data_IF_134225767010
#
_entry.id   IF_134225767010
#
_cell.length_a   1.000
_cell.length_b   1.000
_cell.length_c   1.000
_cell.angle_alpha   90.00
_cell.angle_beta   90.00
_cell.angle_gamma   90.00
#
_symmetry.space_group_name_H-M   'P 1'
#
loop_
_entity.id
_entity.type
_entity.pdbx_description
1 polymer ?
#
# COMPACT_ATOMS: atom_id res chain seq x y z
N UNK A 1 -31.37 5.77 -4.46
CA UNK A 1 -32.15 7.35 -3.98
C UNK A 1 -32.25 7.48 -2.03
N UNK A 2 -32.26 6.65 -1.07
CA UNK A 2 -31.80 7.07 0.23
C UNK A 2 -29.92 7.54 0.37
N UNK A 3 -28.86 6.78 -0.37
CA UNK A 3 -27.50 7.20 -0.70
C UNK A 3 -27.59 8.40 -0.90
N UNK A 4 -27.78 8.36 -1.75
CA UNK A 4 -27.93 9.90 -2.72
C UNK A 4 -28.44 10.89 -2.16
N UNK A 5 -29.01 11.10 -1.08
CA UNK A 5 -29.47 12.23 -0.28
C UNK A 5 -28.52 12.16 1.07
N UNK A 6 -28.12 11.28 1.65
CA UNK A 6 -27.07 11.20 2.59
C UNK A 6 -25.32 11.56 1.94
N UNK A 7 -24.90 11.49 0.84
CA UNK A 7 -24.35 11.69 0.08
C UNK A 7 -24.05 13.61 0.03
N UNK A 8 -25.00 14.15 -0.59
CA UNK A 8 -25.26 15.55 -0.65
C UNK A 8 -25.42 16.44 0.14
N UNK A 9 -26.05 15.93 1.36
CA UNK A 9 -25.87 16.71 2.99
C UNK A 9 -24.96 16.71 3.44
N UNK A 10 -23.65 15.87 2.98
CA UNK A 10 -22.46 16.12 4.29
C UNK A 10 -21.21 16.19 3.69
N UNK A 11 -21.20 16.31 1.84
CA UNK A 11 -20.32 17.44 1.52
C UNK A 11 -20.05 18.77 2.01
N UNK A 12 -20.84 19.83 1.80
CA UNK A 12 -20.75 20.97 2.68
C UNK A 12 -19.90 20.81 3.98
N UNK A 13 -20.13 19.92 5.25
CA UNK A 13 -19.75 19.63 5.83
C UNK A 13 -18.38 19.47 6.13
N UNK A 14 -18.08 18.82 5.78
CA UNK A 14 -17.10 18.19 5.31
C UNK A 14 -15.88 18.70 4.32
N UNK A 15 -16.29 19.69 3.78
CA UNK A 15 -15.40 20.42 3.13
C UNK A 15 -15.28 22.08 4.02
N UNK A 16 -16.18 22.39 4.43
CA UNK A 16 -16.24 22.91 6.04
C UNK A 16 -15.27 22.64 6.84
N UNK A 17 -15.20 21.39 7.56
CA UNK A 17 -14.49 20.54 8.40
C UNK A 17 -12.79 21.04 8.10
N UNK A 18 -12.57 20.71 6.73
CA UNK A 18 -11.52 20.54 6.21
C UNK A 18 -10.75 21.85 5.80
N UNK A 19 -12.01 23.10 4.93
CA UNK A 19 -11.60 24.23 5.09
C UNK A 19 -10.82 25.03 6.57
N UNK A 20 -11.65 24.72 7.80
CA UNK A 20 -11.79 25.37 8.75
C UNK A 20 -10.46 24.37 10.04
N UNK A 21 -10.22 23.33 9.39
CA UNK A 21 -8.85 23.33 9.93
C UNK A 21 -7.77 23.94 9.26
N UNK A 22 -7.87 23.19 7.87
CA UNK A 22 -6.66 24.50 7.22
C UNK A 22 -6.60 25.61 7.57
N UNK A 23 -7.46 26.82 8.14
CA UNK A 23 -7.81 27.81 7.95
C UNK A 23 -7.08 27.99 9.48
N UNK A 24 -7.31 27.27 10.43
CA UNK A 24 -6.98 27.17 11.96
C UNK A 24 -5.10 27.20 12.05
N UNK A 25 -5.02 26.18 11.20
CA UNK A 25 -3.27 25.65 11.00
C UNK A 25 -2.49 26.81 9.77
N UNK A 26 -2.93 27.11 9.26
CA UNK A 26 -2.45 28.35 8.69
C UNK A 26 -2.33 29.93 10.00
N UNK A 27 -3.59 30.09 10.31
CA UNK A 27 -3.51 31.16 11.44
C UNK A 27 -2.78 31.04 12.49
N UNK A 28 -2.65 29.59 13.00
CA UNK A 28 -1.69 29.10 14.31
C UNK A 28 -0.10 29.12 13.82
N UNK A 29 0.09 28.73 12.49
CA UNK A 29 1.47 28.91 12.22
C UNK A 29 1.81 30.51 11.94
N UNK A 30 0.84 31.43 11.76
CA UNK A 30 1.61 32.75 11.76
C UNK A 30 1.58 33.36 12.72
N UNK A 31 0.35 33.12 14.02
CA UNK A 31 0.52 33.60 15.41
C UNK A 31 1.65 33.03 16.05
N UNK A 32 2.36 31.82 15.97
CA UNK A 32 3.47 30.95 16.24
C UNK A 32 4.65 31.59 15.49
N UNK A 33 4.57 31.85 14.54
CA UNK A 33 6.02 33.05 13.96
C UNK A 33 6.09 34.28 14.52
N UNK A 34 4.63 35.28 14.80
CA UNK A 34 5.26 36.22 15.44
C UNK A 34 5.97 36.63 16.63
N UNK A 35 4.92 35.42 17.77
CA UNK A 35 5.32 35.34 18.99
C UNK A 35 6.99 34.84 18.86
N UNK A 36 7.14 33.96 18.03
CA UNK A 36 8.55 33.59 18.11
C UNK A 36 9.69 34.74 17.38
N UNK A 37 9.28 35.68 16.82
CA UNK A 37 10.18 36.42 15.83
C UNK A 37 11.39 36.72 16.61
N UNK A 38 11.30 37.04 17.67
CA UNK A 38 12.49 37.70 18.93
C UNK A 38 13.22 36.63 19.10
N UNK A 39 13.42 35.11 18.59
CA UNK A 39 14.08 34.10 19.35
C UNK A 39 14.81 33.95 18.43
N UNK A 40 16.61 34.70 18.74
CA UNK A 40 17.34 34.56 18.18
C UNK A 40 18.02 32.84 17.56
N UNK A 41 17.65 32.28 18.01
CA UNK A 41 18.54 30.64 18.07
C UNK A 41 17.34 30.52 17.83
N UNK A 42 17.45 29.47 16.19
CA UNK A 42 16.82 28.87 15.31
C UNK A 42 16.22 27.40 15.68
N UNK A 43 17.23 26.50 16.68
CA UNK A 43 16.64 25.06 17.17
C UNK A 43 15.01 26.11 18.23
N UNK A 44 15.69 27.05 19.29
CA UNK A 44 14.95 27.12 20.10
C UNK A 44 13.59 27.47 19.48
N UNK A 45 13.58 28.43 18.74
CA UNK A 45 12.14 29.43 18.31
C UNK A 45 12.06 28.13 17.35
N UNK A 46 12.40 27.10 17.03
CA UNK A 46 11.46 26.55 16.32
C UNK A 46 10.59 25.43 17.18
N UNK A 47 11.25 25.34 18.28
CA UNK A 47 10.63 24.47 19.17
C UNK A 47 9.45 25.01 19.91
N UNK A 48 10.07 26.15 20.13
CA UNK A 48 8.67 27.17 21.03
C UNK A 48 8.03 27.71 20.06
N UNK A 49 7.53 27.67 18.73
CA UNK A 49 7.11 27.27 17.58
C UNK A 49 6.16 26.62 17.95
N UNK A 50 6.46 24.88 17.89
CA UNK A 50 5.79 24.21 17.68
C UNK A 50 5.02 24.09 19.33
N UNK A 51 5.54 23.99 20.36
CA UNK A 51 4.83 24.32 21.36
C UNK A 51 3.54 25.23 21.48
N UNK A 52 3.77 26.61 21.02
CA UNK A 52 2.56 27.34 20.88
C UNK A 52 1.22 26.80 19.88
N UNK A 53 1.51 25.92 19.04
CA UNK A 53 0.74 25.68 17.76
C UNK A 53 0.46 24.52 19.16
N UNK A 54 0.63 23.05 18.97
CA UNK A 54 0.48 22.13 20.11
C UNK A 54 -0.97 22.83 20.97
N UNK A 55 -0.22 23.85 21.88
CA UNK A 55 -0.95 24.14 22.79
C UNK A 55 -2.37 24.65 22.51
N UNK A 56 -2.21 25.62 21.28
CA UNK A 56 -3.28 25.99 20.26
C UNK A 56 -4.55 25.57 19.78
N UNK A 57 -3.72 23.87 19.26
CA UNK A 57 -4.50 23.49 18.60
C UNK A 57 -5.88 22.88 19.06
N UNK A 58 -5.69 22.50 20.54
CA UNK A 58 -6.50 22.09 21.31
C UNK A 58 -7.92 22.88 20.68
N UNK A 59 -8.09 24.02 20.39
CA UNK A 59 -9.45 24.73 20.27
C UNK A 59 -9.99 24.75 18.88
N UNK A 60 -9.46 24.29 17.81
CA UNK A 60 -9.84 23.19 16.36
C UNK A 60 -10.29 21.99 16.69
N UNK A 61 -9.42 21.43 17.56
CA UNK A 61 -9.50 19.39 17.51
C UNK A 61 -10.78 19.44 18.41
N UNK A 62 -10.96 20.52 19.14
CA UNK A 62 -12.51 20.36 19.97
C UNK A 62 -13.69 19.85 19.09
N UNK A 63 -14.06 20.63 18.08
CA UNK A 63 -15.03 19.99 16.54
C UNK A 63 -14.68 18.77 16.69
N UNK A 64 -13.85 18.10 16.75
CA UNK A 64 -13.53 16.25 15.87
C UNK A 64 -13.18 15.19 17.75
N UNK A 65 -12.57 16.08 18.74
CA UNK A 65 -12.40 15.22 19.91
C UNK A 65 -13.43 14.29 20.26
N UNK A 66 -14.74 14.07 19.79
CA UNK A 66 -15.77 13.13 20.14
C UNK A 66 -15.43 11.69 18.67
N UNK A 67 -15.31 11.87 18.22
CA UNK A 67 -15.04 10.86 17.12
C UNK A 67 -14.57 9.81 17.37
N UNK A 68 -14.34 8.51 16.41
CA UNK A 68 -13.83 7.64 16.66
C UNK A 68 -12.56 7.44 15.95
N UNK A 69 -12.32 8.20 14.96
CA UNK A 69 -10.97 8.58 14.34
C UNK A 69 -9.96 9.42 14.99
N UNK A 70 -10.54 10.60 15.70
CA UNK A 70 -9.76 11.20 16.53
C UNK A 70 -9.04 10.46 18.16
N UNK A 71 -9.92 9.78 18.27
CA UNK A 71 -9.43 8.50 19.36
C UNK A 71 -8.08 8.09 18.99
N UNK A 72 -8.55 7.06 17.24
CA UNK A 72 -7.45 6.43 16.60
C UNK A 72 -6.64 6.84 16.23
N UNK A 73 -6.48 8.47 15.96
CA UNK A 73 -4.97 9.38 15.66
C UNK A 73 -4.46 9.20 17.43
N UNK A 74 -5.17 9.56 18.02
CA UNK A 74 -4.45 10.09 19.59
C UNK A 74 -4.08 8.65 19.96
N UNK A 75 -4.20 7.17 19.85
CA UNK A 75 -3.62 5.96 20.04
C UNK A 75 -2.80 5.64 18.86
N UNK A 76 -2.32 5.96 18.24
CA UNK A 76 -1.08 5.95 16.90
C UNK A 76 0.05 6.41 17.62
N UNK A 77 -0.16 8.28 17.81
CA UNK A 77 0.67 8.91 18.34
C UNK A 77 1.18 8.24 19.18
N UNK A 78 0.35 8.01 20.50
CA UNK A 78 0.87 7.34 22.00
C UNK A 78 1.53 6.43 21.69
N UNK A 79 1.37 5.57 20.51
CA UNK A 79 1.85 4.17 19.82
C UNK A 79 3.21 4.64 19.95
N UNK A 80 3.41 5.47 18.75
CA UNK A 80 4.65 5.61 17.84
C UNK A 80 5.85 6.53 18.88
N UNK A 81 5.19 6.86 20.12
CA UNK A 81 6.03 7.75 20.59
C UNK A 81 6.51 7.07 21.71
N UNK A 82 6.15 5.60 22.21
CA UNK A 82 6.33 4.42 22.81
C UNK A 82 7.77 3.74 22.36
N UNK A 83 7.66 3.86 21.22
CA UNK A 83 8.35 3.16 19.98
C UNK A 83 8.79 3.88 18.96
N UNK A 84 10.49 3.97 19.05
CA UNK A 84 10.69 4.86 18.27
C UNK A 84 11.99 4.02 17.19
N UNK A 85 11.65 3.72 16.26
CA UNK A 85 12.97 3.55 15.12
C UNK A 85 13.82 4.50 14.45
N UNK A 86 15.10 4.97 14.20
CA UNK A 86 15.23 6.10 13.53
C UNK A 86 15.04 6.04 11.89
N UNK A 87 14.27 7.21 11.61
CA UNK A 87 14.39 7.42 10.32
C UNK A 87 15.32 7.46 9.43
N UNK A 88 15.80 6.67 8.21
CA UNK A 88 16.95 7.13 7.76
C UNK A 88 18.18 5.49 7.69
N UNK A 89 18.00 4.73 8.12
CA UNK A 89 18.81 3.12 7.78
C UNK A 89 18.18 2.14 7.17
N UNK A 90 17.03 2.69 6.73
CA UNK A 90 16.57 1.51 5.66
C UNK A 90 16.55 -0.10 5.75
N UNK A 91 17.51 0.09 7.30
CA UNK A 91 17.95 -1.11 7.93
C UNK A 91 16.92 -1.67 8.58
N UNK A 92 16.83 -3.37 8.64
CA UNK A 92 16.08 -4.04 9.41
C UNK A 92 16.75 -4.08 10.94
N UNK A 93 15.90 -4.17 12.04
CA UNK A 93 16.45 -4.17 13.09
C UNK A 93 17.55 -5.54 13.38
N UNK A 94 18.07 -5.62 13.78
CA UNK A 94 19.05 -7.01 13.76
C UNK A 94 18.67 -8.00 14.52
N UNK A 95 18.82 -9.09 14.57
CA UNK A 95 18.62 -10.18 15.46
C UNK A 95 18.83 -9.90 17.28
N UNK A 96 17.80 -10.13 18.22
CA UNK A 96 18.20 -8.97 18.93
C UNK A 96 18.77 -8.42 19.34
N UNK A 97 18.22 -7.19 18.44
CA UNK A 97 17.75 -5.60 18.47
C UNK A 97 16.70 -5.28 19.30
N UNK A 98 16.76 -5.13 20.48
CA UNK A 98 15.76 -4.31 21.67
C UNK A 98 14.92 -2.93 20.27
N UNK A 99 13.87 -3.19 19.99
CA UNK A 99 13.12 -2.18 19.47
C UNK A 99 12.38 -1.54 20.07
N UNK A 100 12.29 -2.55 20.80
CA UNK A 100 10.93 -1.68 22.13
C UNK A 100 11.75 -1.36 23.31
N UNK A 101 13.10 -0.52 23.57
CA UNK A 101 14.06 -0.21 24.35
C UNK A 101 12.95 1.31 24.44
N UNK A 102 12.56 1.76 25.77
CA UNK A 102 11.81 2.88 26.17
C UNK A 102 13.13 3.88 26.51
N UNK A 103 13.25 4.51 25.10
CA UNK A 103 14.04 5.87 25.30
C UNK A 103 13.21 6.26 26.58
N UNK A 104 14.07 6.55 27.65
CA UNK A 104 13.60 7.60 29.10
C UNK A 104 12.75 8.48 27.96
N UNK A 105 11.63 8.53 28.75
CA UNK A 105 10.51 9.46 27.79
C UNK A 105 11.04 11.30 28.65
N UNK A 106 11.94 11.81 27.64
CA UNK A 106 12.42 12.89 28.20
C UNK A 106 11.08 13.78 27.79
N UNK A 107 10.86 14.17 29.31
CA UNK A 107 9.31 14.91 29.42
C UNK A 107 9.51 16.61 28.42
N UNK A 108 8.38 16.61 27.58
CA UNK A 108 8.05 17.23 26.80
C UNK A 108 7.61 16.79 25.17
N UNK A 109 6.82 16.22 25.12
CA UNK A 109 6.56 15.53 23.44
C UNK A 109 5.15 16.52 23.10
N UNK A 110 5.66 17.61 22.75
CA UNK A 110 4.88 18.30 21.76
C UNK A 110 4.99 18.11 20.50
N UNK A 111 3.89 18.11 19.47
CA UNK A 111 3.82 17.61 18.41
C UNK A 111 2.42 17.18 17.64
N UNK A 112 2.00 16.69 18.74
CA UNK A 112 0.74 16.09 18.14
C UNK A 112 -0.62 17.21 17.67
N UNK A 113 -0.52 17.84 18.48
CA UNK A 113 -2.04 18.93 17.73
C UNK A 113 -1.43 19.65 16.49
N UNK A 114 -0.56 19.82 16.36
CA UNK A 114 0.05 20.27 14.84
C UNK A 114 -0.06 18.93 13.98
N UNK A 115 0.20 18.06 13.98
CA UNK A 115 -0.20 16.51 13.35
C UNK A 115 -1.17 16.22 13.01
N UNK A 116 -1.89 16.10 14.27
CA UNK A 116 -3.53 16.25 14.00
C UNK A 116 -4.52 16.94 13.05
N UNK A 117 -4.21 18.53 13.56
CA UNK A 117 -4.83 19.83 12.58
C UNK A 117 -3.94 19.35 11.06
N UNK A 118 -3.00 18.65 10.63
CA UNK A 118 -2.54 18.63 9.18
C UNK A 118 -2.91 17.65 8.67
N UNK A 119 -3.35 16.03 9.47
CA UNK A 119 -4.49 15.12 9.02
C UNK A 119 -5.89 15.64 8.30
N UNK A 120 -6.52 16.63 9.47
CA UNK A 120 -7.61 17.18 8.96
C UNK A 120 -7.95 18.01 8.26
N UNK A 121 -6.24 18.46 8.15
CA UNK A 121 -6.83 19.46 6.91
C UNK A 121 -6.27 19.20 5.43
N UNK A 122 -5.16 17.47 5.49
CA UNK A 122 -5.31 17.14 4.27
C UNK A 122 -6.25 16.11 3.78
N UNK A 123 -6.86 15.27 4.87
CA UNK A 123 -7.82 14.04 3.77
C UNK A 123 -9.00 14.54 4.38
N UNK A 124 -10.05 13.60 3.06
CA UNK A 124 -11.26 13.26 3.40
C UNK A 124 -11.61 12.93 4.45
N UNK A 125 -12.61 13.48 5.53
CA UNK A 125 -12.45 12.82 6.97
C UNK A 125 -13.81 12.23 6.84
N UNK A 126 -14.78 12.11 6.08
CA UNK A 126 -16.25 11.54 6.11
C UNK A 126 -15.41 10.51 5.31
N UNK A 127 -14.91 10.49 3.66
CA UNK A 127 -14.46 9.10 3.07
C UNK A 127 -13.98 8.22 3.95
N UNK A 128 -12.98 9.21 4.92
CA UNK A 128 -12.09 7.98 5.54
C UNK A 128 -12.95 7.25 6.73
N UNK A 129 -13.82 7.94 7.52
CA UNK A 129 -14.53 7.36 8.44
C UNK A 129 -14.93 6.51 8.03
N UNK A 130 -15.86 6.74 6.86
CA UNK A 130 -16.49 5.75 5.85
C UNK A 130 -15.73 4.39 5.64
N UNK A 131 -14.83 4.65 5.47
CA UNK A 131 -13.91 3.62 4.72
C UNK A 131 -13.11 2.60 6.29
N UNK A 132 -13.16 3.07 7.24
CA UNK A 132 -13.12 2.64 8.89
C UNK A 132 -14.15 1.77 8.95
N UNK A 133 -15.15 2.63 8.70
CA UNK A 133 -16.86 1.39 9.87
C UNK A 133 -16.58 -0.02 8.07
N UNK A 134 -16.20 0.43 7.03
CA UNK A 134 -15.85 -0.74 6.38
C UNK A 134 -15.14 -2.25 6.38
N UNK A 135 -14.30 -1.75 7.16
CA UNK A 135 -13.23 -2.85 7.87
C UNK A 135 -13.67 -3.92 8.56
N UNK A 136 -13.61 -4.93 8.88
CA UNK A 136 -13.77 -6.30 9.48
C UNK A 136 -13.57 -5.93 11.02
N UNK A 137 -12.52 -5.56 10.90
CA UNK A 137 -11.47 -6.37 11.93
C UNK A 137 -10.72 -4.36 12.81
N UNK A 138 -10.65 -4.12 13.50
CA UNK A 138 -10.06 -3.19 14.58
C UNK A 138 -8.36 -3.10 13.85
N UNK A 139 -7.94 -4.06 13.49
CA UNK A 139 -6.51 -3.75 13.23
C UNK A 139 -6.23 -3.06 12.16
N UNK A 140 -6.96 -3.89 11.12
CA UNK A 140 -7.63 -2.68 9.88
C UNK A 140 -7.71 -1.08 9.37
N UNK A 141 -8.82 -1.05 10.90
CA UNK A 141 -8.73 0.09 11.01
C UNK A 141 -7.76 0.92 11.48
N UNK A 142 -7.03 0.35 12.77
CA UNK A 142 -5.84 0.79 13.03
C UNK A 142 -4.63 1.42 11.77
N UNK A 143 -4.06 -0.17 11.43
CA UNK A 143 -3.26 0.15 10.66
C UNK A 143 -3.31 1.01 9.27
N UNK A 144 -4.89 1.45 8.74
CA UNK A 144 -4.90 2.29 7.69
C UNK A 144 -4.43 3.96 8.46
N UNK A 145 -5.13 3.86 9.69
CA UNK A 145 -5.11 5.43 9.60
C UNK A 145 -3.38 5.57 10.25
N UNK A 146 -2.52 4.53 10.63
CA UNK A 146 -1.45 4.56 10.98
C UNK A 146 -0.57 4.79 9.61
N UNK A 147 -0.76 3.90 8.22
CA UNK A 147 -0.39 3.95 6.82
C UNK A 147 -0.62 5.59 6.79
N UNK A 148 -1.72 6.29 7.22
CA UNK A 148 -2.37 8.03 6.23
C UNK A 148 -1.39 8.55 7.29
N UNK A 149 -0.97 8.48 8.50
CA UNK A 149 -0.30 9.29 9.29
C UNK A 149 1.61 9.50 8.62
N UNK A 150 1.77 8.54 8.58
CA UNK A 150 3.05 7.89 8.21
C UNK A 150 3.64 8.52 7.03
N UNK A 151 2.30 9.03 5.66
CA UNK A 151 2.82 9.61 4.46
C UNK A 151 3.33 10.84 4.64
N UNK A 152 3.18 11.30 5.84
CA UNK A 152 3.23 13.25 6.19
C UNK A 152 3.93 13.45 7.76
N UNK A 153 4.09 12.34 7.91
CA UNK A 153 5.05 12.30 9.59
C UNK A 153 6.49 10.90 9.69
N UNK A 154 6.98 11.11 10.67
CA UNK A 154 7.61 10.72 11.10
C UNK A 154 7.07 9.24 11.79
N UNK A 155 6.07 9.18 12.25
CA UNK A 155 5.54 8.41 13.22
C UNK A 155 5.34 7.16 12.83
N UNK A 156 5.68 5.74 13.41
CA UNK A 156 5.71 4.82 12.93
C UNK A 156 4.64 4.16 13.05
N UNK A 157 3.84 4.14 13.68
CA UNK A 157 2.50 3.80 14.72
C UNK A 157 2.19 2.77 14.67
N UNK A 158 1.45 1.67 13.55
CA UNK A 158 1.43 0.19 14.13
C UNK A 158 2.16 -0.52 12.87
N UNK A 159 3.43 -0.12 12.58
CA UNK A 159 3.63 -1.06 11.21
C UNK A 159 4.24 -2.37 11.56
N UNK A 160 3.65 -3.65 11.42
CA UNK A 160 3.65 -4.77 12.09
C UNK A 160 5.38 -5.39 12.61
N UNK A 161 6.23 -4.91 11.85
CA UNK A 161 7.92 -4.85 10.96
C UNK A 161 8.28 -5.17 12.87
N UNK A 162 7.55 -4.04 13.55
CA UNK A 162 8.32 -3.84 15.03
C UNK A 162 8.15 -5.35 15.87
N UNK A 163 7.01 -6.17 15.43
CA UNK A 163 6.55 -6.98 16.43
C UNK A 163 6.82 -8.31 16.29
N UNK A 164 7.46 -8.71 15.06
CA UNK A 164 8.22 -9.78 14.59
C UNK A 164 9.64 -10.08 14.45
N UNK A 165 10.31 -10.20 15.88
CA UNK A 165 11.49 -10.08 15.83
C UNK A 165 11.65 -11.83 15.25
N UNK A 166 10.82 -12.62 15.09
CA UNK A 166 10.86 -13.65 14.86
C UNK A 166 10.74 -14.14 13.36
N UNK A 167 10.36 -13.07 12.89
CA UNK A 167 10.24 -13.18 11.42
C UNK A 167 11.83 -12.50 10.46
N UNK A 168 11.88 -11.36 11.06
CA UNK A 168 13.66 -10.91 10.87
C UNK A 168 14.37 -12.33 10.75
N UNK A 169 14.55 -12.57 11.27
CA UNK A 169 15.69 -13.97 11.31
C UNK A 169 15.41 -14.48 10.15
N UNK A 170 14.82 -14.99 9.27
CA UNK A 170 14.41 -15.48 8.16
C UNK A 170 14.95 -14.25 7.30
N UNK A 171 14.30 -12.98 7.24
CA UNK A 171 15.65 -12.10 6.15
C UNK A 171 16.95 -12.23 6.05
N UNK A 172 17.91 -12.45 7.48
CA UNK A 172 18.91 -12.17 7.42
C UNK A 172 19.76 -13.66 7.05
N UNK A 173 18.85 -14.72 7.03
CA UNK A 173 19.17 -16.29 6.44
C UNK A 173 19.12 -16.39 5.23
N UNK A 174 18.46 -15.26 4.41
CA UNK A 174 17.64 -15.42 2.96
C UNK A 174 19.41 -14.69 2.39
N UNK A 175 19.81 -13.37 3.04
CA UNK A 175 20.81 -12.52 2.92
C UNK A 175 22.53 -13.53 2.95
N UNK A 176 22.33 -13.95 3.87
CA UNK A 176 23.74 -14.70 4.20
C UNK A 176 23.64 -16.03 3.12
N UNK A 177 22.66 -16.16 2.52
CA UNK A 177 22.23 -17.65 1.80
C UNK A 177 22.87 -16.88 0.38
N UNK A 178 22.86 -15.38 -0.18
CA UNK A 178 22.68 -15.21 -1.56
C UNK A 178 24.28 -15.64 -2.38
N UNK A 179 24.25 -15.68 -3.64
CA UNK A 179 25.55 -15.82 -4.36
C UNK A 179 25.92 -14.25 -4.67
N UNK A 180 26.59 -12.92 -4.00
CA UNK A 180 26.74 -12.12 -4.37
C UNK A 180 27.51 -11.89 -6.02
N UNK A 181 27.67 -12.64 -6.23
CA UNK A 181 28.49 -13.03 -7.86
C UNK A 181 27.81 -12.91 -8.62
N UNK A 182 26.46 -13.94 -8.61
CA UNK A 182 25.21 -13.70 -9.35
C UNK A 182 24.36 -12.57 -9.00
N UNK A 183 24.36 -11.37 -10.08
CA UNK A 183 23.44 -10.29 -9.97
C UNK A 183 23.46 -9.77 -11.36
N UNK A 184 22.23 -8.70 -11.16
CA UNK A 184 22.24 -8.69 -12.44
C UNK A 184 21.71 -6.77 -11.74
N UNK A 185 21.93 -5.71 -12.79
CA UNK A 185 21.06 -4.32 -12.79
C UNK A 185 19.82 -4.16 -13.42
N UNK A 186 19.03 -3.15 -12.50
CA UNK A 186 17.64 -3.09 -13.15
C UNK A 186 17.34 -1.80 -12.31
N UNK A 187 16.50 -1.06 -13.40
CA UNK A 187 15.92 0.43 -12.55
C UNK A 187 15.95 0.71 -11.81
N UNK A 188 15.62 -0.22 -10.83
CA UNK A 188 14.95 0.08 -9.44
C UNK A 188 16.99 -0.70 -8.58
N UNK A 189 18.17 -0.54 -8.98
CA UNK A 189 18.79 -1.19 -8.10
C UNK A 189 19.61 -2.70 -8.33
N UNK A 190 20.06 -3.20 -7.91
CA UNK A 190 20.98 -4.38 -8.27
C UNK A 190 20.07 -5.81 -8.01
N UNK A 191 19.97 -6.22 -8.38
CA UNK A 191 19.23 -7.67 -8.06
C UNK A 191 20.15 -8.94 -8.22
N UNK A 192 19.74 -9.94 -6.98
CA UNK A 192 20.96 -11.08 -7.28
C UNK A 192 20.03 -12.23 -7.48
N UNK A 193 20.40 -13.38 -8.10
CA UNK A 193 20.11 -14.25 -8.32
C UNK A 193 19.76 -15.91 -7.14
N UNK A 194 18.46 -15.71 -6.70
CA UNK A 194 17.98 -16.51 -5.68
C UNK A 194 17.59 -17.85 -6.37
N UNK A 195 17.65 -18.88 -5.61
CA UNK A 195 16.89 -20.33 -5.69
C UNK A 195 16.44 -20.63 -4.39
N UNK A 196 14.98 -20.92 -4.34
CA UNK A 196 14.38 -20.71 -3.43
C UNK A 196 14.40 -22.23 -3.02
N UNK A 197 14.58 -23.20 -4.04
CA UNK A 197 14.93 -24.53 -3.86
C UNK A 197 15.95 -24.89 -2.89
N UNK A 198 16.54 -23.75 -2.59
CA UNK A 198 18.03 -24.24 -1.98
C UNK A 198 17.25 -24.07 -0.06
N UNK A 199 16.28 -23.21 0.24
CA UNK A 199 15.76 -23.01 1.36
C UNK A 199 14.84 -24.14 1.96
N UNK A 200 15.25 -25.16 2.33
CA UNK A 200 14.81 -26.23 2.53
C UNK A 200 14.00 -25.90 4.09
N UNK A 201 14.69 -25.48 4.83
CA UNK A 201 13.85 -25.13 6.40
C UNK A 201 12.57 -23.76 6.33
N UNK A 202 12.27 -23.49 4.72
CA UNK A 202 11.51 -22.38 4.76
C UNK A 202 10.10 -22.74 3.02
N UNK A 203 9.46 -23.57 3.13
CA UNK A 203 8.72 -23.66 1.88
C UNK A 203 8.62 -22.58 1.20
N UNK A 204 9.01 -21.75 0.51
CA UNK A 204 8.66 -20.97 -0.28
C UNK A 204 8.86 -20.85 -1.77
N UNK A 205 8.96 -22.56 -2.56
CA UNK A 205 8.90 -23.06 -3.41
C UNK A 205 9.83 -23.31 -4.45
N UNK A 206 9.92 -23.71 -5.12
CA UNK A 206 10.69 -24.24 -6.04
C UNK A 206 11.64 -23.85 -7.90
N UNK A 207 11.41 -22.17 -6.78
CA UNK A 207 11.99 -21.63 -8.66
C UNK A 207 13.41 -20.53 -7.95
N UNK A 208 13.52 -20.12 -8.92
CA UNK A 208 14.84 -19.62 -9.64
C UNK A 208 14.26 -17.96 -9.73
N UNK A 209 15.09 -17.13 -9.44
CA UNK A 209 15.08 -15.62 -9.91
C UNK A 209 16.01 -14.77 -9.64
N UNK A 210 16.02 -13.54 -10.49
CA UNK A 210 16.98 -12.44 -9.95
C UNK A 210 15.80 -11.42 -9.20
N UNK A 211 15.68 -11.35 -8.10
CA UNK A 211 15.07 -9.94 -7.22
C UNK A 211 16.21 -9.30 -5.92
N UNK A 212 15.61 -8.66 -5.44
CA UNK A 212 15.78 -8.26 -4.25
C UNK A 212 15.66 -9.02 -3.10
N UNK A 213 16.34 -8.99 -2.05
CA UNK A 213 16.23 -9.99 -0.85
C UNK A 213 14.74 -9.72 -0.12
N UNK A 214 14.87 -8.24 -0.02
CA UNK A 214 13.85 -7.42 0.35
C UNK A 214 12.54 -7.98 -0.09
N UNK A 215 12.84 -7.77 -1.66
CA UNK A 215 11.40 -8.32 -2.25
C UNK A 215 11.11 -9.99 -1.62
N UNK A 216 11.72 -10.41 -1.74
CA UNK A 216 11.53 -12.06 -1.48
C UNK A 216 11.13 -12.15 -0.38
N UNK A 217 11.72 -11.30 1.01
CA UNK A 217 11.18 -11.01 2.38
C UNK A 217 9.29 -10.59 2.31
N UNK A 218 9.44 -9.21 1.71
CA UNK A 218 7.82 -9.48 1.57
C UNK A 218 6.91 -10.44 1.03
N UNK A 219 6.98 -10.50 -0.60
CA UNK A 219 6.22 -11.39 -1.35
C UNK A 219 6.38 -12.82 -0.54
N UNK A 220 7.26 -13.30 -0.32
CA UNK A 220 7.10 -14.59 0.05
C UNK A 220 6.96 -15.20 1.20
N UNK A 221 7.59 -14.21 2.56
CA UNK A 221 7.71 -14.98 3.53
C UNK A 221 6.71 -13.90 4.71
N UNK A 222 6.35 -12.59 4.24
CA UNK A 222 5.69 -11.85 4.73
C UNK A 222 4.20 -12.06 4.06
N UNK A 223 4.22 -12.80 2.48
CA UNK A 223 2.82 -12.97 2.08
C UNK A 223 2.30 -11.87 1.62
N UNK A 224 2.91 -10.98 0.81
CA UNK A 224 2.17 -9.31 1.51
C UNK A 224 0.55 -9.37 0.27
N UNK A 225 0.20 -10.77 -0.46
CA UNK A 225 -0.90 -10.64 -1.48
C UNK A 225 -1.67 -11.70 -0.22
N UNK A 226 -1.16 -11.78 0.65
CA UNK A 226 -2.51 -12.28 1.48
C UNK A 226 -2.67 -12.07 3.22
N UNK A 227 -4.31 -11.84 3.06
CA UNK A 227 -4.46 -11.43 4.92
C UNK A 227 -4.98 -12.12 5.61
N UNK A 228 -3.90 -12.94 6.49
CA UNK A 228 -4.04 -14.36 7.11
C UNK A 228 -4.43 -15.31 6.58
N UNK A 229 -5.61 -16.22 7.08
CA UNK A 229 -6.40 -17.49 6.71
C UNK A 229 -7.67 -17.06 5.98
N UNK A 230 -7.55 -15.60 5.43
CA UNK A 230 -9.07 -14.66 5.23
C UNK A 230 -9.13 -14.86 3.71
N UNK A 231 -8.09 -14.20 3.24
CA UNK A 231 -7.90 -13.68 1.46
C UNK A 231 -6.52 -13.95 1.36
N UNK A 232 -6.49 -15.12 0.29
CA UNK A 232 -5.26 -15.82 -0.39
C UNK A 232 -5.69 -16.33 -1.72
N UNK A 233 -4.60 -16.74 -2.20
CA UNK A 233 -4.63 -17.67 -3.64
C UNK A 233 -4.16 -18.62 -2.93
N UNK A 234 -5.13 -19.64 -3.82
CA UNK A 234 -4.91 -21.29 -3.12
C UNK A 234 -5.11 -21.97 -4.52
N UNK A 235 -4.69 -23.35 -3.89
CA UNK A 235 -4.53 -24.41 -5.16
C UNK A 235 -5.90 -24.64 -6.43
N UNK A 236 -5.58 -24.27 -7.57
CA UNK A 236 -6.56 -24.03 -8.66
C UNK A 236 -7.15 -23.23 -8.83
N UNK A 237 -7.21 -21.89 -8.38
CA UNK A 237 -6.97 -20.59 -8.52
C UNK A 237 -6.78 -20.33 -9.70
N UNK A 238 -7.56 -19.32 -10.65
CA UNK A 238 -7.18 -18.27 -11.78
C UNK A 238 -7.00 -17.04 -11.38
N UNK A 239 -5.58 -16.47 -10.94
CA UNK A 239 -4.95 -14.90 -10.79
C UNK A 239 -4.97 -14.28 -12.28
N UNK A 240 -5.47 -13.06 -11.74
CA UNK A 240 -5.43 -11.76 -12.28
C UNK A 240 -4.14 -11.28 -11.35
N UNK A 241 -2.73 -10.83 -11.57
CA UNK A 241 -1.56 -10.71 -11.52
C UNK A 241 -1.36 -8.64 -12.37
N UNK A 242 -1.89 -8.02 -11.69
CA UNK A 242 -1.41 -6.63 -12.14
C UNK A 242 -0.54 -5.89 -11.67
N UNK A 243 0.78 -6.09 -12.30
CA UNK A 243 1.34 -4.92 -12.52
C UNK A 243 3.27 -6.41 -11.93
N UNK A 244 3.00 -7.04 -12.86
CA UNK A 244 4.01 -8.39 -12.56
C UNK A 244 5.62 -8.26 -12.19
N UNK A 245 5.60 -6.62 -12.59
CA UNK A 245 7.25 -6.44 -12.30
C UNK A 245 8.01 -7.12 -12.94
N UNK A 246 8.90 -7.98 -12.05
CA UNK A 246 10.34 -8.88 -12.67
C UNK A 246 10.01 -10.23 -12.96
N UNK A 247 8.08 -10.47 -12.63
CA UNK A 247 8.48 -12.03 -12.75
C UNK A 247 7.76 -12.65 -11.07
N UNK A 248 8.11 -11.93 -10.18
CA UNK A 248 8.02 -12.05 -8.74
C UNK A 248 7.34 -12.61 -8.43
N UNK A 249 6.11 -12.05 -8.43
CA UNK A 249 4.63 -11.98 -8.25
C UNK A 249 3.77 -13.10 -8.96
N UNK A 250 4.27 -13.45 -10.51
CA UNK A 250 3.84 -14.52 -11.28
C UNK A 250 4.28 -15.64 -10.49
N UNK A 251 5.49 -15.94 -10.56
CA UNK A 251 6.24 -16.81 -9.77
C UNK A 251 5.45 -17.52 -7.97
N UNK A 252 5.38 -16.40 -7.50
CA UNK A 252 4.56 -16.69 -6.17
C UNK A 252 3.04 -16.98 -6.43
N UNK A 253 2.41 -16.47 -7.27
CA UNK A 253 1.09 -17.26 -7.58
C UNK A 253 1.21 -18.63 -8.32
N UNK A 254 2.05 -18.27 -9.50
CA UNK A 254 2.01 -19.88 -9.81
C UNK A 254 2.94 -20.96 -8.44
N UNK A 255 3.19 -20.71 -7.71
CA UNK A 255 3.79 -21.74 -6.57
C UNK A 255 2.45 -21.64 -5.84
N UNK A 256 1.73 -20.72 -5.43
CA UNK A 256 -0.16 -20.92 -5.00
C UNK A 256 -1.01 -21.94 -5.55
N UNK A 257 -1.35 -21.28 -6.53
CA UNK A 257 -2.41 -22.15 -7.36
C UNK A 257 -1.61 -23.67 -7.85
N UNK A 258 -0.55 -23.94 -7.73
CA UNK A 258 -0.26 -25.12 -8.28
C UNK A 258 -0.76 -25.72 -10.21
N UNK A 259 -0.15 -26.45 -10.27
CA UNK A 259 -0.59 -26.92 -11.76
C UNK A 259 -1.87 -26.89 -12.26
N UNK A 260 -2.50 -27.26 -11.85
CA UNK A 260 -4.18 -26.72 -12.17
C UNK A 260 -4.45 -25.36 -12.13
N UNK A 261 -4.16 -24.49 -11.09
CA UNK A 261 -4.63 -23.13 -11.36
C UNK A 261 -3.61 -22.02 -12.55
N UNK A 262 -4.29 -20.64 -12.74
CA UNK A 262 -3.67 -19.91 -13.71
C UNK A 262 -3.12 -19.01 -12.96
N UNK A 263 -2.40 -18.31 -13.51
CA UNK A 263 -1.83 -16.47 -13.62
C UNK A 263 -1.73 -15.79 -14.66
N UNK A 264 -2.32 -14.89 -14.93
CA UNK A 264 -2.58 -14.00 -15.86
C UNK A 264 -1.50 -12.98 -15.15
N UNK A 265 -0.53 -12.76 -15.83
CA UNK A 265 0.29 -11.64 -15.32
C UNK A 265 0.00 -10.46 -16.36
N UNK A 266 0.65 -8.93 -15.92
CA UNK A 266 0.12 -8.20 -16.72
C UNK A 266 1.45 -6.84 -16.04
N UNK A 267 2.43 -6.78 -17.25
CA UNK A 267 3.54 -5.65 -17.25
C UNK A 267 4.01 -5.35 -18.64
N UNK A 268 4.44 -4.19 -19.00
CA UNK A 268 4.69 -3.48 -20.12
C UNK A 268 5.41 -2.83 -20.51
N UNK A 269 6.70 -2.23 -18.97
CA UNK A 269 7.50 -1.63 -18.92
C UNK A 269 8.68 -2.75 -19.66
N UNK A 270 9.38 -2.13 -20.89
CA UNK A 270 10.64 -2.93 -21.12
C UNK A 270 11.38 -3.42 -20.16
N UNK A 271 11.72 -2.17 -19.68
CA UNK A 271 12.96 -2.94 -18.26
C UNK A 271 12.57 -4.08 -17.56
N UNK A 272 11.25 -4.54 -16.88
CA UNK A 272 10.95 -4.76 -16.32
C UNK A 272 10.49 -6.34 -17.09
N UNK A 273 10.19 -5.85 -18.41
CA UNK A 273 9.87 -7.41 -19.06
C UNK A 273 11.29 -8.28 -19.44
N UNK A 274 12.33 -7.34 -19.56
CA UNK A 274 13.82 -8.19 -20.02
C UNK A 274 13.41 -9.57 -18.78
N UNK A 275 13.62 -8.78 -17.54
CA UNK A 275 13.98 -9.23 -15.99
C UNK A 275 12.63 -10.63 -15.88
N UNK A 276 11.73 -10.19 -16.40
CA UNK A 276 10.57 -10.82 -16.28
C UNK A 276 10.68 -12.22 -17.20
N UNK A 277 11.18 -12.11 -18.47
CA UNK A 277 11.50 -13.33 -19.24
C UNK A 277 12.57 -14.03 -19.10
N UNK A 278 13.94 -13.24 -18.46
CA UNK A 278 14.77 -13.92 -17.46
C UNK A 278 14.18 -14.87 -16.74
N UNK A 279 13.75 -14.44 -15.67
CA UNK A 279 13.13 -15.33 -14.43
C UNK A 279 11.95 -16.26 -14.84
N UNK A 280 10.93 -16.22 -16.03
CA UNK A 280 10.64 -17.41 -16.49
C UNK A 280 11.45 -18.30 -17.39
N UNK A 281 12.46 -17.76 -17.62
CA UNK A 281 13.08 -18.84 -18.48
C UNK A 281 14.40 -19.35 -17.24
N UNK A 282 14.50 -19.21 -16.57
CA UNK A 282 14.92 -20.10 -14.83
C UNK A 282 14.24 -21.04 -14.39
N UNK A 283 12.90 -20.66 -14.99
CA UNK A 283 11.17 -21.43 -14.30
C UNK A 283 10.88 -22.04 -15.34
N UNK A 284 11.59 -22.71 -16.59
CA UNK A 284 11.03 -23.27 -18.15
C UNK A 284 9.74 -24.34 -17.70
N UNK A 285 9.75 -25.10 -16.33
CA UNK A 285 8.71 -25.81 -16.07
C UNK A 285 7.35 -25.37 -15.63
N UNK A 286 7.45 -24.20 -15.37
CA UNK A 286 5.91 -23.47 -14.98
C UNK A 286 5.31 -23.42 -15.93
N UNK A 287 4.56 -23.67 -16.40
CA UNK A 287 3.87 -23.66 -17.66
C UNK A 287 2.16 -22.41 -17.59
N UNK A 288 2.05 -22.97 -16.27
CA UNK A 288 0.69 -21.95 -16.29
C UNK A 288 0.26 -20.67 -16.20
N UNK A 289 1.83 -19.67 -16.30
CA UNK A 289 1.84 -18.32 -16.57
C UNK A 289 1.69 -18.04 -17.77
N UNK A 290 0.50 -17.22 -17.74
CA UNK A 290 0.14 -16.16 -19.16
C UNK A 290 0.67 -14.98 -19.20
N UNK A 291 1.63 -13.98 -20.09
CA UNK A 291 2.10 -12.78 -20.11
C UNK A 291 1.48 -11.65 -21.18
N UNK A 292 0.46 -11.01 -20.38
CA UNK A 292 0.00 -9.85 -21.36
C UNK A 292 0.69 -8.37 -21.18
N UNK A 293 1.29 -7.77 -22.50
CA UNK A 293 2.06 -6.90 -22.10
C UNK A 293 1.28 -5.22 -22.37
N UNK A 294 -0.23 -5.32 -22.57
CA UNK A 294 -0.93 -4.20 -22.12
C UNK A 294 -1.11 -3.77 -20.61
N UNK A 295 -1.35 -2.23 -20.53
CA UNK A 295 -1.64 -1.48 -19.14
C UNK A 295 -3.28 -1.79 -18.70
N UNK A 296 -3.41 -2.41 -17.75
CA UNK A 296 -4.76 -2.49 -17.38
C UNK A 296 -5.85 -1.55 -16.85
N UNK A 297 -6.48 -1.00 -17.36
CA UNK A 297 -7.22 -0.09 -17.40
C UNK A 297 -8.73 -0.12 -17.55
N UNK A 298 -9.80 0.95 -17.77
CA UNK A 298 -11.45 0.38 -17.97
C UNK A 298 -11.78 0.50 -19.41
N UNK A 299 -10.92 0.34 -20.23
CA UNK A 299 -11.08 -0.28 -21.15
C UNK A 299 -10.10 -0.55 -22.02
N UNK A 300 -10.42 -1.01 -23.31
CA UNK A 300 -9.10 -1.89 -24.12
C UNK A 300 -8.59 -1.23 -25.11
N UNK A 301 -8.99 0.58 -25.12
CA UNK A 301 -8.57 1.72 -26.42
C UNK A 301 -7.86 2.56 -25.97
N UNK A 302 -7.50 2.53 -24.72
CA UNK A 302 -6.86 3.74 -24.28
C UNK A 302 -5.21 3.81 -24.71
N UNK A 303 -4.44 4.98 -24.54
CA UNK A 303 -3.22 4.85 -24.81
C UNK A 303 -2.23 5.44 -23.47
N UNK A 304 -1.96 4.59 -22.86
CA UNK A 304 -1.18 4.61 -21.43
C UNK A 304 0.28 5.11 -21.31
N UNK A 305 0.44 6.29 -20.83
CA UNK A 305 2.41 6.28 -21.32
C UNK A 305 2.43 6.40 -19.98
N UNK A 306 3.65 6.08 -19.77
CA UNK A 306 4.88 5.54 -18.66
C UNK A 306 5.88 7.13 -18.22
N UNK A 307 5.42 7.44 -17.13
CA UNK A 307 6.09 8.78 -16.66
C UNK A 307 7.17 8.04 -15.43
N UNK A 308 8.29 8.43 -15.40
CA UNK A 308 9.15 8.01 -14.41
C UNK A 308 10.20 7.27 -14.56
N UNK A 309 11.54 6.37 -13.34
CA UNK A 309 11.83 5.18 -13.91
C UNK A 309 11.59 4.34 -12.60
N UNK A 310 11.55 3.14 -12.19
CA UNK A 310 11.81 2.19 -11.12
C UNK A 310 10.15 2.38 -10.43
N UNK A 311 10.42 1.60 -9.47
CA UNK A 311 8.95 2.00 -8.36
C UNK A 311 8.75 2.93 -7.85
N UNK A 312 8.93 4.57 -8.80
CA UNK A 312 8.03 5.77 -8.56
C UNK A 312 7.74 5.94 -10.04
N UNK A 313 7.25 5.09 -10.68
CA UNK A 313 6.51 5.06 -12.16
C UNK A 313 5.42 5.58 -11.87
N UNK A 314 4.83 5.99 -13.20
CA UNK A 314 2.87 6.51 -13.00
C UNK A 314 2.80 6.82 -13.97
N UNK A 315 1.50 6.13 -14.15
CA UNK A 315 0.87 6.04 -15.51
C UNK A 315 0.35 7.54 -16.01
N UNK A 316 0.22 7.96 -16.94
CA UNK A 316 -0.09 9.26 -17.34
C UNK A 316 -1.33 9.13 -18.49
N UNK A 317 -2.23 9.63 -19.01
CA UNK A 317 -3.19 9.72 -19.68
C UNK A 317 -2.72 10.84 -21.50
N UNK A 318 -1.58 11.61 -20.35
CA UNK A 318 -1.68 13.11 -21.34
C UNK A 318 -0.24 12.43 -22.03
N UNK A 319 0.42 12.82 -23.46
CA UNK A 319 1.51 12.47 -24.09
C UNK A 319 2.23 13.74 -23.52
N UNK A 320 3.66 13.15 -23.44
CA UNK A 320 4.37 14.10 -23.70
C UNK A 320 5.23 14.18 -24.89
N UNK A 321 5.68 15.47 -25.69
CA UNK A 321 6.64 14.78 -26.70
C UNK A 321 7.64 13.28 -26.75
N UNK A 322 7.32 12.88 -27.70
CA UNK A 322 8.04 11.59 -28.21
C UNK A 322 8.21 10.42 -26.97
N UNK A 323 7.10 10.37 -26.01
CA UNK A 323 6.71 9.45 -25.26
C UNK A 323 6.48 8.04 -25.89
N UNK A 324 6.93 7.06 -25.20
CA UNK A 324 6.18 5.62 -25.44
C UNK A 324 4.90 5.53 -24.70
N UNK A 325 4.09 4.46 -25.42
CA UNK A 325 3.01 4.26 -25.19
C UNK A 325 2.71 3.12 -24.96
N UNK A 326 1.84 2.59 -24.17
CA UNK A 326 1.62 0.49 -24.66
C UNK A 326 -0.17 1.06 -24.65
N UNK A 327 -0.90 -0.09 -25.54
CA UNK A 327 -2.59 -0.11 -25.22
C UNK A 327 -2.59 -0.61 -24.46
N UNK A 328 -4.35 -0.16 -23.36
CA UNK A 328 -4.95 -0.07 -22.88
C UNK A 328 -5.54 -1.45 -22.54
N UNK A 329 -6.03 -2.60 -21.76
CA UNK A 329 -6.96 -3.63 -21.39
C UNK A 329 -7.72 -3.64 -20.77
N UNK A 330 -9.02 -4.01 -20.87
CA UNK A 330 -9.83 -4.34 -19.59
C UNK A 330 -10.16 -6.13 -18.61
N UNK A 331 -10.12 -5.95 -17.94
CA UNK A 331 -10.09 -7.62 -17.23
C UNK A 331 -11.68 -7.46 -18.14
N UNK A 332 -12.35 -6.89 -17.98
CA UNK A 332 -14.10 -7.54 -18.49
C UNK A 332 -13.88 -7.81 -20.28
N UNK A 333 -13.18 -7.41 -21.04
CA UNK A 333 -12.88 -7.36 -22.19
C UNK A 333 -12.04 -8.68 -22.18
N UNK A 334 -11.13 -8.84 -21.76
CA UNK A 334 -10.21 -10.55 -21.78
C UNK A 334 -11.19 -11.38 -21.60
N UNK A 335 -12.16 -11.20 -20.84
CA UNK A 335 -12.74 -12.45 -20.02
C UNK A 335 -13.57 -12.55 -20.92
N UNK A 336 -14.60 -11.51 -21.90
CA UNK A 336 -15.63 -11.54 -22.62
C UNK A 336 -14.99 -12.40 -23.91
N UNK A 337 -13.62 -11.79 -24.50
CA UNK A 337 -13.48 -12.30 -25.65
C UNK A 337 -12.73 -14.20 -25.95
N UNK A 338 -12.88 -14.39 -24.66
CA UNK A 338 -12.74 -15.74 -23.98
C UNK A 338 -10.76 -16.36 -23.71
N UNK A 339 -10.48 -15.36 -23.47
CA UNK A 339 -8.62 -14.97 -22.98
C UNK A 339 -8.48 -15.24 -21.62
N UNK A 340 -9.68 -15.42 -20.90
CA UNK A 340 -9.22 -15.80 -19.37
C UNK A 340 -10.79 -16.39 -19.24
N UNK A 341 -11.19 -17.45 -18.41
CA UNK A 341 -12.21 -18.42 -18.78
C UNK A 341 -12.91 -18.03 -17.34
N UNK A 342 -12.25 -17.76 -16.12
CA UNK A 342 -11.97 -17.91 -14.91
C UNK A 342 -11.33 -16.20 -14.14
N UNK A 343 -12.09 -15.79 -13.08
CA UNK A 343 -10.83 -15.58 -11.72
C UNK A 343 -11.53 -15.27 -10.44
N UNK A 344 -10.61 -16.29 -9.94
CA UNK A 344 -10.52 -16.86 -8.73
C UNK A 344 -9.54 -15.32 -7.63
N UNK A 345 -8.86 -14.99 -7.84
CA UNK A 345 -8.30 -13.80 -7.66
C UNK A 345 -7.74 -12.56 -8.16
N UNK A 346 -7.85 -11.33 -7.76
CA UNK A 346 -7.52 -10.31 -8.08
C UNK A 346 -6.22 -9.92 -7.67
N UNK A 347 -5.37 -9.80 -8.06
CA UNK A 347 -3.83 -8.44 -7.45
C UNK A 347 -3.88 -7.16 -7.97
N UNK A 348 -3.68 -6.20 -7.58
CA UNK A 348 -3.19 -5.02 -8.25
C UNK A 348 -2.70 -4.39 -8.13
N UNK A 349 -1.33 -3.92 -7.96
CA UNK A 349 -0.02 -3.06 -7.61
C UNK A 349 0.30 -2.43 -9.12
N UNK A 350 -0.49 -1.72 -9.58
CA UNK A 350 -0.07 -0.80 -10.83
C UNK A 350 -0.45 0.28 -11.43
N UNK A 351 0.33 1.08 -10.84
CA UNK A 351 0.93 2.37 -10.49
C UNK A 351 -0.21 3.85 -10.50
N UNK A 352 -1.00 3.32 -9.71
CA UNK A 352 -1.72 4.44 -9.66
C UNK A 352 -3.30 4.38 -10.56
N UNK A 353 -3.36 3.18 -11.26
CA UNK A 353 -4.59 2.56 -12.47
C UNK A 353 -5.15 1.69 -11.76
N UNK A 354 -5.08 1.73 -10.45
CA UNK A 354 -6.63 0.30 -9.79
C UNK A 354 -7.78 0.90 -9.71
N UNK A 355 -7.97 1.53 -9.55
CA UNK A 355 -9.29 2.36 -9.76
C UNK A 355 -9.76 2.39 -10.97
N UNK A 356 -9.04 2.59 -12.05
CA UNK A 356 -9.36 2.67 -13.51
C UNK A 356 -9.65 0.64 -13.49
N UNK A 357 -8.65 -0.19 -13.27
CA UNK A 357 -8.69 -1.52 -13.89
C UNK A 357 -9.94 -2.08 -13.25
N UNK A 358 -10.28 -1.64 -11.98
CA UNK A 358 -11.06 -2.14 -11.34
C UNK A 358 -12.56 -1.53 -11.95
N UNK A 359 -12.58 -0.51 -12.34
CA UNK A 359 -13.70 -0.12 -13.48
C UNK A 359 -14.18 -0.72 -14.77
N UNK A 360 -13.09 -1.56 -15.31
CA UNK A 360 -12.62 -2.45 -16.06
C UNK A 360 -13.18 -3.34 -16.14
N UNK A 361 -13.06 -4.09 -14.09
CA UNK A 361 -13.44 -5.48 -14.01
C UNK A 361 -14.84 -5.33 -13.73
N UNK A 362 -15.55 -4.69 -13.67
CA UNK A 362 -16.98 -4.74 -12.78
C UNK A 362 -17.58 -5.58 -13.38
N UNK A 363 -17.97 -6.41 -14.34
CA UNK A 363 -18.53 -7.39 -14.92
C UNK A 363 -18.18 -8.59 -14.33
N UNK A 364 -16.82 -9.10 -14.57
CA UNK A 364 -16.03 -10.17 -13.59
C UNK A 364 -16.19 -10.18 -12.55
N UNK A 365 -15.57 -8.90 -11.92
CA UNK A 365 -16.15 -9.10 -10.13
C UNK A 365 -17.07 -9.14 -9.62
N UNK A 366 -18.38 -9.18 -10.22
CA UNK A 366 -19.50 -9.30 -9.53
C UNK A 366 -20.29 -10.85 -10.45
N UNK A 367 -19.74 -11.40 -11.65
CA UNK A 367 -19.68 -12.59 -11.93
C UNK A 367 -18.94 -13.89 -11.11
N UNK A 368 -18.01 -13.86 -10.84
CA UNK A 368 -17.17 -14.49 -10.80
C UNK A 368 -16.51 -14.55 -8.95
N UNK A 369 -16.81 -13.29 -8.29
CA UNK A 369 -16.65 -13.39 -6.95
C UNK A 369 -15.50 -13.59 -6.68
N UNK A 370 -13.81 -12.87 -7.36
CA UNK A 370 -12.68 -13.19 -6.85
C UNK A 370 -12.75 -12.54 -5.14
N UNK A 371 -11.96 -13.36 -5.01
CA UNK A 371 -10.60 -12.77 -3.53
C UNK A 371 -10.06 -11.46 -4.42
N UNK A 372 -10.05 -10.22 -3.81
CA UNK A 372 -8.81 -8.95 -4.22
C UNK A 372 -7.85 -8.81 -3.07
N UNK A 373 -6.63 -8.22 -3.29
CA UNK A 373 -5.44 -7.85 -3.08
C UNK A 373 -4.74 -6.59 -3.46
N UNK A 374 -5.47 -5.22 -3.24
CA UNK A 374 -5.50 -4.36 -4.16
C UNK A 374 -4.62 -3.60 -3.48
N UNK A 375 -3.49 -2.84 -4.07
CA UNK A 375 -2.66 -1.85 -2.85
C UNK A 375 -3.16 -0.25 -3.03
N UNK A 376 -3.13 0.60 -2.55
CA UNK A 376 -3.91 1.19 -1.67
C UNK A 376 -2.64 3.01 -1.75
N UNK A 377 -1.52 2.83 -1.83
CA UNK A 377 -0.04 3.26 -1.59
C UNK A 377 -0.12 4.83 -2.59
N UNK A 378 -0.42 4.47 -4.07
CA UNK A 378 -0.25 5.05 -5.14
C UNK A 378 -0.63 7.14 -5.18
N UNK A 379 -1.76 7.09 -4.10
CA UNK A 379 -2.23 8.03 -4.08
C UNK A 379 -2.97 8.15 -2.92
N UNK A 380 -3.06 9.30 -2.29
CA UNK A 380 -3.59 9.62 -0.84
C UNK A 380 -5.56 9.30 -0.94
N UNK A 381 -5.33 9.38 -1.92
CA UNK A 381 -7.33 9.31 -2.22
C UNK A 381 -7.36 7.92 -2.37
N UNK A 382 -6.62 6.70 -3.00
CA UNK A 382 -6.61 5.38 -3.21
C UNK A 382 -6.90 4.92 -1.74
N UNK A 383 -6.90 5.52 -0.77
CA UNK A 383 -7.01 4.84 0.67
C UNK A 383 -8.80 4.95 1.06
N UNK A 384 -9.24 5.88 0.35
CA UNK A 384 -11.10 5.49 0.73
C UNK A 384 -11.34 5.39 -0.43
N UNK A 385 -11.23 6.01 -1.99
CA UNK A 385 -11.91 6.02 -2.81
C UNK A 385 -12.15 4.34 -3.44
N UNK A 386 -10.84 3.62 -3.98
CA UNK A 386 -10.79 2.09 -3.94
C UNK A 386 -11.81 1.66 -3.00
N UNK A 387 -11.66 1.50 -1.30
CA UNK A 387 -12.89 0.51 -0.89
C UNK A 387 -14.09 1.02 -0.62
N UNK A 388 -14.48 2.39 -0.88
CA UNK A 388 -15.48 3.05 -1.40
C UNK A 388 -16.33 2.44 -2.72
N UNK A 389 -15.34 2.45 -3.89
CA UNK A 389 -15.49 2.00 -4.87
C UNK A 389 -16.12 0.26 -4.82
N UNK A 390 -14.99 -0.37 -4.65
CA UNK A 390 -15.60 -1.55 -4.16
C UNK A 390 -16.80 -2.32 -3.27
N UNK A 391 -16.96 -1.74 -2.38
CA UNK A 391 -17.99 -1.35 -1.40
C UNK A 391 -19.53 -1.74 -1.86
N UNK A 392 -19.19 -0.25 -3.04
CA UNK A 392 -20.42 -0.08 -4.10
C UNK A 392 -21.21 -1.02 -5.19
N UNK A 393 -19.93 -1.56 -5.58
CA UNK A 393 -20.38 -2.63 -6.40
C UNK A 393 -20.85 -4.01 -5.98
N UNK A 394 -19.83 -4.25 -4.89
CA UNK A 394 -19.53 -5.60 -4.27
C UNK A 394 -20.16 -5.82 -2.69
N UNK A 395 -21.30 -4.86 -2.55
CA UNK A 395 -21.96 -4.54 -1.05
C UNK A 395 -22.08 -6.29 0.21
N UNK A 396 -21.88 -7.22 -0.36
CA UNK A 396 -21.88 -8.99 0.26
C UNK A 396 -20.37 -8.82 0.26
N UNK A 397 -19.52 -8.10 0.29
CA UNK A 397 -17.75 -8.10 0.63
C UNK A 397 -17.29 -7.88 2.19
N UNK A 398 -16.84 -8.98 2.81
CA UNK A 398 -15.77 -8.21 3.26
C UNK A 398 -14.10 -7.71 3.17
N UNK A 399 -14.25 -6.68 3.60
CA UNK A 399 -12.97 -5.96 3.94
C UNK A 399 -11.52 -6.01 4.98
N UNK A 400 -10.81 -5.81 4.54
CA UNK A 400 -9.43 -5.93 5.33
C UNK A 400 -8.51 -5.39 4.93
N UNK A 401 -7.87 -4.45 5.63
CA UNK A 401 -6.68 -3.82 5.60
C UNK A 401 -5.01 -4.29 6.06
N UNK A 402 -3.58 -4.10 5.15
CA UNK A 402 -2.80 -4.52 6.08
C UNK A 402 -1.69 -3.62 5.11
N UNK A 403 -0.10 -3.85 6.11
CA UNK A 403 1.07 -2.63 5.28
C UNK A 403 2.15 -3.10 5.69
N UNK A 404 3.09 -3.92 4.43
CA UNK A 404 3.76 -4.81 4.70
C UNK A 404 5.30 -4.00 5.03
N UNK A 405 5.38 -3.08 4.83
CA UNK A 405 6.98 -2.12 4.53
C UNK A 405 7.24 -1.55 6.23
N UNK A 406 8.10 -0.89 5.81
CA UNK A 406 8.48 0.46 7.22
C UNK A 406 8.29 2.05 6.36
N UNK A 407 7.81 1.61 5.44
CA UNK A 407 7.71 2.95 4.06
C UNK A 407 6.14 3.40 4.30
N UNK A 408 5.81 4.09 3.14
CA UNK A 408 4.94 4.60 2.78
C UNK A 408 4.29 4.10 1.94
N UNK A 409 4.58 2.75 1.19
CA UNK A 409 4.37 1.89 0.66
C UNK A 409 3.83 0.75 1.00
N UNK A 410 3.60 -0.13 0.03
CA UNK A 410 2.70 -1.62 0.16
C UNK A 410 1.79 -1.64 1.35
N UNK A 411 0.85 -0.85 1.60
CA UNK A 411 -0.59 -0.69 2.01
C UNK A 411 -1.61 -1.41 1.25
N UNK A 412 -2.14 -2.56 1.34
CA UNK A 412 -2.78 -3.74 0.69
C UNK A 412 -4.34 -3.25 1.69
N UNK A 413 -5.34 -3.34 0.52
CA UNK A 413 -6.72 -3.53 0.79
C UNK A 413 -7.05 -5.33 -0.01
N UNK A 414 -7.26 -5.71 1.00
CA UNK A 414 -7.88 -7.46 0.78
C UNK A 414 -9.63 -6.82 0.95
N UNK A 415 -10.08 -8.20 0.00
CA UNK A 415 -11.82 -8.44 0.11
C UNK A 415 -11.89 -9.58 -0.25
N UNK A 416 -12.68 -10.65 0.26
CA UNK A 416 -13.84 -11.57 -0.32
C UNK A 416 -14.99 -11.33 -0.42
N UNK A 417 -16.02 -12.63 -0.90
CA UNK A 417 -16.88 -12.70 -0.18
C UNK A 417 -17.53 -12.87 0.86
N UNK A 418 -18.92 -12.53 1.50
CA UNK A 418 -19.11 -12.59 2.64
C UNK A 418 -19.93 -14.47 2.54
N UNK A 419 -19.41 -15.61 3.09
CA UNK A 419 -19.68 -16.64 4.13
C UNK A 419 -21.25 -16.41 4.18
N UNK A 420 -22.14 -16.63 3.07
CA UNK A 420 -23.72 -16.75 3.11
C UNK A 420 -23.93 -17.59 3.35
#
# INVERSE_FOLDING_TARGET
MLESFHTLAYQPINKLIRNTMRLAHKILLHIAKILTFFIPIRSIRRKVRGNIIDFLAFFPLLFVRGSNLHKRLLAIIALSNSYQYKRGEYRFPNYGEDVFHIQNVNENMGGGGTLLLEFYSRYDMIKIEQTLELFCDEYSKMILVSALIHRYSNLQGLYIIHFYEHIWKYYYLLEASLDTNKSIESSNGKLYYIDLSLSKNINLGNFKLYYSVYGIFVNFILEQYAYRHLVYAKDGDYVIDGGACYGDTALYFAHKVGQGGKVFSFEFNEDNLEIFHKNMSLNSDIKNITLFTNALYSDSKTKVYHTGSGGGSKLSLESQDNQEYTMSVSIDDLVDNGKIDRVDFIKMDIEGSELAALKGAEKTLKTYNPKIAICLYHSDSDYYDIPLYLKSILPHYEFYCDHFTLGVCESVLFGRPSNS
#
